data_IF_190385543813
#
_entry.id   IF_190385543813
#
_cell.length_a   1.000
_cell.length_b   1.000
_cell.length_c   1.000
_cell.angle_alpha   90.00
_cell.angle_beta   90.00
_cell.angle_gamma   90.00
#
_symmetry.space_group_name_H-M   'P 1'
#
loop_
_entity.id
_entity.type
_entity.pdbx_description
1 polymer ?
#
# COMPACT_ATOMS: atom_id res chain seq x y z
N UNK A 1 -55.98 -70.96 6.99
CA UNK A 1 -56.03 -69.71 6.41
C UNK A 1 -55.32 -69.07 6.51
N UNK A 2 -53.75 -68.78 5.71
CA UNK A 2 -53.84 -67.76 4.10
C UNK A 2 -52.80 -66.73 4.55
N UNK A 3 -51.88 -66.29 4.62
CA UNK A 3 -50.89 -66.28 3.18
C UNK A 3 -50.96 -64.36 3.63
N UNK A 4 -49.82 -64.03 3.51
CA UNK A 4 -49.00 -63.69 2.71
C UNK A 4 -48.02 -62.81 2.94
N UNK A 5 -46.40 -63.25 3.16
CA UNK A 5 -45.84 -62.75 2.43
C UNK A 5 -44.88 -61.39 2.45
N UNK A 6 -43.45 -61.19 1.83
CA UNK A 6 -42.81 -59.90 1.60
C UNK A 6 -42.27 -59.06 2.68
N UNK A 7 -40.84 -58.87 3.52
CA UNK A 7 -40.19 -57.46 2.67
C UNK A 7 -40.50 -56.47 2.84
N UNK A 8 -39.88 -56.24 3.91
CA UNK A 8 -39.08 -54.60 3.62
C UNK A 8 -38.45 -54.33 4.44
N UNK A 9 -36.84 -53.86 4.62
CA UNK A 9 -35.82 -53.00 5.38
C UNK A 9 -37.03 -51.99 5.79
N UNK A 10 -36.42 -51.59 7.66
CA UNK A 10 -36.76 -50.53 8.19
C UNK A 10 -36.41 -49.61 7.18
N UNK A 11 -36.80 -48.42 6.32
CA UNK A 11 -37.17 -47.12 5.47
C UNK A 11 -36.45 -45.99 6.46
N UNK A 12 -35.12 -45.94 6.30
CA UNK A 12 -34.48 -44.43 6.55
C UNK A 12 -34.79 -43.65 6.20
N UNK A 13 -36.12 -43.40 5.64
CA UNK A 13 -36.38 -42.30 4.93
C UNK A 13 -37.82 -41.57 5.71
N UNK A 14 -37.14 -40.72 6.99
CA UNK A 14 -38.05 -40.15 7.97
C UNK A 14 -37.44 -38.78 8.29
N UNK A 15 -35.93 -39.18 9.47
CA UNK A 15 -35.06 -38.38 10.36
C UNK A 15 -33.84 -37.71 9.71
N UNK A 16 -34.18 -36.51 9.13
CA UNK A 16 -33.75 -35.65 8.74
C UNK A 16 -33.95 -34.28 8.24
N UNK A 17 -34.71 -33.86 7.91
CA UNK A 17 -35.57 -33.36 7.40
C UNK A 17 -36.76 -32.17 8.17
N UNK A 18 -36.52 -31.62 8.95
CA UNK A 18 -37.09 -30.66 10.19
C UNK A 18 -36.54 -29.95 11.14
N UNK A 19 -35.57 -31.03 11.91
CA UNK A 19 -35.10 -30.20 13.17
C UNK A 19 -33.26 -28.82 12.79
N UNK A 20 -33.20 -28.69 10.89
CA UNK A 20 -32.48 -27.59 10.91
C UNK A 20 -33.08 -26.35 9.83
N UNK A 21 -33.95 -26.12 10.32
CA UNK A 21 -34.87 -24.55 9.74
C UNK A 21 -35.20 -23.30 10.69
N UNK A 22 -34.32 -23.52 11.73
CA UNK A 22 -35.07 -22.19 12.15
C UNK A 22 -33.70 -21.80 13.28
N UNK A 23 -33.05 -21.54 12.73
CA UNK A 23 -31.12 -20.65 14.03
C UNK A 23 -30.84 -20.66 13.35
N UNK A 24 -30.18 -20.26 12.05
CA UNK A 24 -28.83 -20.00 11.84
C UNK A 24 -29.02 -18.92 10.84
N UNK A 25 -29.56 -18.21 10.13
CA UNK A 25 -29.84 -17.14 9.04
C UNK A 25 -30.39 -15.79 9.25
N UNK A 26 -30.41 -15.62 10.11
CA UNK A 26 -31.16 -14.21 11.17
C UNK A 26 -30.55 -13.03 11.36
N UNK A 27 -29.50 -13.14 11.33
CA UNK A 27 -28.53 -11.85 11.78
C UNK A 27 -27.77 -11.27 10.86
N UNK A 28 -28.20 -10.56 10.07
CA UNK A 28 -27.61 -9.29 8.92
C UNK A 28 -26.37 -8.87 9.72
N UNK A 29 -25.85 -9.09 10.52
CA UNK A 29 -25.25 -8.00 11.68
C UNK A 29 -23.85 -8.60 10.99
N UNK A 30 -23.58 -10.10 10.94
CA UNK A 30 -21.86 -10.29 10.78
C UNK A 30 -21.55 -10.07 9.23
N UNK A 31 -22.30 -10.64 8.44
CA UNK A 31 -21.57 -9.98 7.03
C UNK A 31 -21.25 -8.47 7.04
N UNK A 32 -21.80 -7.10 7.96
CA UNK A 32 -21.96 -5.95 7.44
C UNK A 32 -20.39 -5.76 8.78
N UNK A 33 -20.34 -6.39 9.60
CA UNK A 33 -19.27 -6.46 10.67
C UNK A 33 -17.71 -7.39 9.62
N UNK A 34 -18.42 -8.39 9.16
CA UNK A 34 -16.87 -9.06 8.05
C UNK A 34 -16.64 -7.90 6.91
N UNK A 35 -17.41 -7.35 6.24
CA UNK A 35 -16.88 -6.15 5.49
C UNK A 35 -16.27 -5.24 6.45
N UNK A 36 -17.04 -4.31 7.08
CA UNK A 36 -16.04 -3.51 8.14
C UNK A 36 -14.75 -3.96 8.52
N UNK A 37 -14.42 -5.07 9.39
CA UNK A 37 -13.05 -5.36 9.30
C UNK A 37 -12.61 -5.41 8.52
N UNK A 38 -13.36 -6.28 7.12
CA UNK A 38 -12.34 -6.42 6.01
C UNK A 38 -12.04 -4.39 5.29
N UNK A 39 -12.18 -3.87 5.47
CA UNK A 39 -12.63 -2.29 5.11
C UNK A 39 -11.45 -1.69 6.33
N UNK A 40 -11.39 -2.45 7.74
CA UNK A 40 -10.19 -1.72 8.34
C UNK A 40 -9.11 -2.69 8.18
N UNK A 41 -9.38 -3.67 8.00
CA UNK A 41 -7.95 -4.65 7.65
C UNK A 41 -6.89 -4.56 6.48
N UNK A 42 -7.52 -3.52 5.35
CA UNK A 42 -6.68 -2.69 3.87
C UNK A 42 -5.61 -2.14 4.53
N UNK A 43 -5.27 -1.34 5.70
CA UNK A 43 -4.70 -0.42 5.89
C UNK A 43 -3.07 -0.47 6.72
N UNK A 44 -3.36 -1.79 7.07
CA UNK A 44 -2.01 -2.60 8.10
C UNK A 44 -1.58 -3.62 7.50
N UNK A 45 -1.38 -3.86 6.64
CA UNK A 45 -1.07 -5.21 6.22
C UNK A 45 0.09 -5.66 4.80
N UNK A 46 0.54 -4.29 4.60
CA UNK A 46 1.56 -4.46 3.46
C UNK A 46 2.96 -3.40 3.74
N UNK A 47 3.06 -2.63 4.55
CA UNK A 47 4.50 -1.97 4.63
C UNK A 47 5.48 -2.40 5.21
N UNK A 48 5.73 -3.60 5.91
CA UNK A 48 6.56 -4.70 6.47
C UNK A 48 8.12 -4.79 5.29
N UNK A 49 7.31 -5.56 3.92
CA UNK A 49 8.08 -5.63 2.84
C UNK A 49 9.22 -4.48 2.29
N UNK A 50 8.41 -3.50 2.36
CA UNK A 50 8.64 -2.35 1.62
C UNK A 50 9.56 -1.75 2.65
N UNK A 51 9.43 -1.51 4.07
CA UNK A 51 10.12 -0.99 5.09
C UNK A 51 11.20 -2.06 4.62
N UNK A 52 11.38 -3.46 4.95
CA UNK A 52 12.68 -4.08 4.97
C UNK A 52 13.22 -3.99 3.92
N UNK A 53 12.84 -3.70 2.53
CA UNK A 53 13.39 -3.43 1.23
C UNK A 53 14.15 -1.72 1.19
N UNK A 54 13.75 -1.10 1.87
CA UNK A 54 14.01 0.36 2.20
C UNK A 54 15.40 0.50 2.67
N UNK A 55 15.11 -0.42 4.06
CA UNK A 55 15.96 -0.47 5.10
C UNK A 55 17.04 -2.07 4.38
N UNK A 56 17.01 -2.65 3.63
CA UNK A 56 17.78 -3.27 2.69
C UNK A 56 19.15 -1.99 2.13
N UNK A 57 18.55 -1.20 1.30
CA UNK A 57 18.85 -0.37 0.83
C UNK A 57 20.05 0.89 1.87
N UNK A 58 19.88 1.09 2.84
CA UNK A 58 20.38 1.50 3.72
C UNK A 58 19.43 3.04 3.98
N UNK A 59 18.00 2.48 3.57
CA UNK A 59 17.42 3.81 4.06
C UNK A 59 16.80 3.46 5.13
N UNK A 60 15.99 4.82 5.56
CA UNK A 60 15.53 5.04 7.08
C UNK A 60 13.94 5.34 6.92
N UNK A 61 12.82 4.55 7.32
CA UNK A 61 11.57 4.74 7.83
C UNK A 61 10.88 5.57 9.30
N UNK A 62 10.34 6.67 8.75
CA UNK A 62 9.89 7.10 10.17
C UNK A 62 8.36 7.26 10.25
N UNK A 63 8.27 6.61 11.61
CA UNK A 63 6.45 5.97 11.23
C UNK A 63 6.06 7.26 12.92
N UNK A 64 4.68 8.28 13.04
CA UNK A 64 4.63 8.32 14.21
C UNK A 64 3.47 8.08 14.05
N UNK A 65 2.90 7.94 15.73
CA UNK A 65 2.09 7.11 16.68
C UNK A 65 1.15 7.69 17.34
N UNK A 66 0.60 8.62 16.73
CA UNK A 66 -0.67 9.26 17.38
C UNK A 66 -2.17 8.67 17.69
N UNK A 67 -2.34 8.60 18.46
CA UNK A 67 -3.27 8.03 19.60
C UNK A 67 -4.05 6.84 18.39
N UNK A 68 -2.91 5.88 18.59
CA UNK A 68 -3.01 4.17 18.24
C UNK A 68 -3.33 3.94 17.00
N UNK A 69 -2.68 5.18 16.09
CA UNK A 69 -2.86 4.67 14.18
C UNK A 69 -1.10 5.13 14.48
N UNK A 70 -0.72 4.19 13.47
CA UNK A 70 0.93 4.58 12.82
C UNK A 70 0.79 4.89 11.60
N UNK A 71 1.22 6.19 11.53
CA UNK A 71 1.48 6.52 10.28
C UNK A 71 2.78 6.90 10.03
N UNK A 72 3.42 6.62 8.48
CA UNK A 72 4.64 6.66 8.42
C UNK A 72 4.82 8.78 7.96
N UNK A 73 5.35 8.81 8.32
CA UNK A 73 5.95 10.15 8.14
C UNK A 73 7.28 11.01 7.50
N UNK A 74 7.51 10.00 7.32
CA UNK A 74 8.83 10.16 6.76
C UNK A 74 9.73 9.22 5.87
N UNK A 75 10.38 9.20 5.02
CA UNK A 75 11.02 8.34 4.27
C UNK A 75 12.67 8.90 3.50
N UNK A 76 13.31 8.27 3.98
CA UNK A 76 14.95 8.63 3.73
C UNK A 76 15.37 7.30 3.44
N UNK A 77 15.78 7.54 1.51
CA UNK A 77 16.99 6.92 0.87
C UNK A 77 18.19 7.98 0.74
N UNK A 78 18.59 8.65 1.40
CA UNK A 78 19.20 9.70 1.28
C UNK A 78 20.92 9.12 0.64
N UNK A 79 21.51 8.88 -0.17
CA UNK A 79 23.03 8.48 -0.33
C UNK A 79 22.67 6.65 -0.74
N UNK A 80 21.79 6.48 -1.06
CA UNK A 80 21.43 5.11 -1.56
C UNK A 80 21.80 4.78 -2.86
N UNK A 81 21.96 3.34 -3.13
CA UNK A 81 21.68 3.29 -4.12
C UNK A 81 20.26 2.95 -4.87
N UNK A 82 18.74 3.63 -4.49
CA UNK A 82 18.22 3.82 -5.07
C UNK A 82 18.01 4.09 -6.19
N UNK A 83 17.26 3.54 -7.12
CA UNK A 83 16.53 3.43 -8.38
C UNK A 83 15.47 3.59 -8.33
N UNK A 84 14.86 3.96 -10.07
CA UNK A 84 13.42 4.26 -10.47
C UNK A 84 12.50 2.69 -9.44
N UNK A 85 13.04 1.90 -9.93
CA UNK A 85 12.42 0.71 -9.39
C UNK A 85 12.12 0.47 -7.70
N UNK A 86 13.03 0.60 -6.98
CA UNK A 86 12.80 0.74 -5.50
C UNK A 86 11.72 1.76 -5.52
N UNK A 87 11.77 3.00 -6.17
CA UNK A 87 10.62 3.82 -5.85
C UNK A 87 8.80 3.21 -5.95
N UNK A 88 8.77 1.97 -6.08
CA UNK A 88 7.59 1.33 -6.02
C UNK A 88 7.37 0.64 -4.43
N UNK A 89 8.42 0.71 -3.40
CA UNK A 89 8.60 0.76 -2.01
C UNK A 89 8.07 1.31 -1.27
N UNK A 90 8.74 2.68 -1.92
CA UNK A 90 8.34 4.47 -1.33
C UNK A 90 6.55 4.49 -1.50
N UNK A 91 6.54 4.35 -3.01
CA UNK A 91 4.87 4.43 -3.14
C UNK A 91 4.00 2.98 -2.17
N UNK A 92 4.66 2.23 -2.03
CA UNK A 92 3.88 1.11 -0.92
C UNK A 92 3.53 1.77 0.45
N UNK A 93 4.78 2.19 0.89
CA UNK A 93 4.81 3.08 2.44
C UNK A 93 3.39 4.12 2.78
N UNK A 94 3.64 4.89 1.39
CA UNK A 94 2.44 6.06 1.74
C UNK A 94 3.30 7.18 2.21
N UNK A 95 3.94 7.99 2.53
CA UNK A 95 4.67 8.75 3.47
C UNK A 95 3.86 9.96 3.26
N UNK A 96 3.24 10.48 4.32
CA UNK A 96 2.46 11.61 4.35
C UNK A 96 2.97 12.98 5.05
N UNK A 97 4.29 13.12 4.99
CA UNK A 97 5.16 14.26 5.08
C UNK A 97 6.08 14.62 4.08
N UNK A 98 7.62 14.08 4.25
CA UNK A 98 8.67 14.11 4.22
C UNK A 98 9.10 12.64 3.45
N UNK A 99 9.87 13.32 2.21
CA UNK A 99 10.80 12.26 1.17
C UNK A 99 11.99 12.51 0.63
N UNK A 100 13.14 11.94 1.48
CA UNK A 100 14.60 12.65 1.27
C UNK A 100 15.22 11.29 -0.06
N UNK A 101 15.70 11.71 -1.05
CA UNK A 101 15.90 11.45 -2.17
C UNK A 101 17.02 11.13 -2.73
N UNK A 102 18.32 12.19 -1.29
CA UNK A 102 19.39 12.81 -2.06
C UNK A 102 20.59 12.28 -2.48
N UNK A 103 21.02 12.13 -3.46
CA UNK A 103 22.43 11.07 -4.00
C UNK A 103 21.85 9.90 -4.32
N UNK A 104 20.55 9.60 -4.36
CA UNK A 104 19.61 8.84 -5.58
C UNK A 104 20.14 8.85 -6.93
N UNK A 105 20.04 7.37 -7.33
CA UNK A 105 20.00 7.38 -9.13
C UNK A 105 18.47 7.23 -9.43
N UNK A 106 17.61 7.89 -9.24
CA UNK A 106 16.25 8.24 -9.56
C UNK A 106 16.50 9.14 -10.31
N UNK A 107 15.48 9.04 -11.36
CA UNK A 107 15.02 9.63 -12.95
C UNK A 107 13.69 10.18 -13.20
N UNK A 108 13.31 10.95 -14.39
CA UNK A 108 12.59 11.83 -14.30
C UNK A 108 11.16 10.76 -14.53
N UNK A 109 11.17 9.21 -15.03
CA UNK A 109 10.49 8.29 -15.42
C UNK A 109 10.12 7.84 -13.48
N UNK A 110 10.97 7.45 -12.46
CA UNK A 110 10.46 7.47 -11.80
C UNK A 110 9.71 8.12 -10.64
N UNK A 111 9.84 9.51 -10.66
CA UNK A 111 9.07 10.79 -10.58
C UNK A 111 7.29 10.57 -11.28
N UNK A 112 7.68 10.05 -11.57
CA UNK A 112 5.94 10.11 -12.24
C UNK A 112 5.13 8.87 -11.15
N UNK A 113 5.67 8.03 -10.70
CA UNK A 113 5.02 7.72 -9.15
C UNK A 113 4.27 8.72 -8.65
N UNK A 114 5.46 9.67 -8.23
CA UNK A 114 4.52 10.71 -6.99
C UNK A 114 3.66 11.47 -7.67
N UNK A 115 3.44 11.47 -9.02
CA UNK A 115 2.59 11.87 -9.17
C UNK A 115 1.34 11.84 -8.49
N UNK A 116 0.74 12.96 -8.08
CA UNK A 116 -0.64 12.83 -7.44
C UNK A 116 -0.70 12.59 -6.03
N UNK A 117 0.75 12.22 -5.44
CA UNK A 117 0.71 12.27 -3.88
C UNK A 117 0.99 13.94 -3.12
N UNK A 118 0.37 13.88 -1.96
CA UNK A 118 0.26 14.89 -0.97
C UNK A 118 1.55 15.58 -0.30
N UNK A 119 2.49 15.14 -0.58
CA UNK A 119 3.95 15.52 0.18
C UNK A 119 4.30 16.49 0.63
N UNK A 120 4.59 17.02 1.72
CA UNK A 120 4.94 18.69 2.14
C UNK A 120 6.38 18.83 1.58
N UNK A 121 7.30 17.93 1.40
CA UNK A 121 8.52 17.79 1.38
C UNK A 121 9.53 17.35 0.30
N UNK A 122 9.82 16.91 -0.73
CA UNK A 122 11.01 15.89 -1.66
C UNK A 122 12.00 16.45 -1.59
N UNK A 123 12.79 15.52 -1.38
CA UNK A 123 14.15 16.78 -1.53
C UNK A 123 14.53 15.50 -2.65
N UNK A 124 15.74 16.24 -3.61
CA UNK A 124 16.09 15.25 -4.65
C UNK A 124 17.41 16.22 -5.19
N UNK A 125 17.96 16.34 -4.46
CA UNK A 125 18.93 16.80 -4.06
C UNK A 125 20.19 15.45 -4.62
N UNK A 126 21.43 15.96 -5.56
CA UNK A 126 22.52 14.71 -6.34
C UNK A 126 21.60 14.01 -6.94
N UNK A 127 20.36 14.03 -7.79
CA UNK A 127 19.53 13.09 -8.14
C UNK A 127 19.70 13.23 -9.84
N UNK A 128 19.88 12.18 -11.03
CA UNK A 128 19.19 11.82 -12.41
C UNK A 128 18.35 13.02 -12.97
N UNK A 129 17.20 13.22 -11.88
CA UNK A 129 15.96 14.80 -12.40
C UNK A 129 16.38 15.24 -12.96
N UNK A 130 15.83 15.70 -14.22
CA UNK A 130 16.23 17.18 -14.80
C UNK A 130 14.99 18.15 -14.89
N UNK A 131 15.57 19.19 -14.96
CA UNK A 131 14.67 20.60 -15.02
C UNK A 131 13.26 20.67 -15.37
N UNK A 132 13.09 19.52 -16.62
CA UNK A 132 11.67 19.42 -17.06
C UNK A 132 10.81 18.63 -16.19
N UNK A 133 11.65 17.82 -15.40
CA UNK A 133 11.17 16.74 -14.16
C UNK A 133 10.27 17.21 -13.52
N UNK A 134 10.83 18.24 -12.91
CA UNK A 134 10.61 19.24 -11.74
C UNK A 134 9.53 20.18 -11.69
N UNK A 135 9.58 20.50 -13.21
CA UNK A 135 8.92 21.68 -13.11
C UNK A 135 7.50 20.46 -13.64
N UNK A 136 7.47 19.88 -13.58
CA UNK A 136 6.14 18.73 -14.34
C UNK A 136 6.02 18.59 -13.04
N UNK A 137 6.99 18.07 -12.03
CA UNK A 137 6.35 17.64 -10.22
C UNK A 137 5.73 19.34 -9.74
N UNK A 138 6.26 20.40 -9.78
CA UNK A 138 5.36 21.49 -9.43
C UNK A 138 4.20 21.83 -9.80
N UNK A 139 3.66 21.44 -11.69
CA UNK A 139 2.48 21.55 -11.12
C UNK A 139 1.69 20.55 -11.23
N UNK A 140 2.05 19.19 -10.90
CA UNK A 140 1.12 18.01 -10.09
C UNK A 140 1.08 18.52 -8.79
N UNK A 141 2.20 19.41 -7.82
CA UNK A 141 1.91 19.05 -6.42
C UNK A 141 2.87 20.46 -6.32
N UNK A 142 1.72 21.78 -6.54
CA UNK A 142 2.10 22.90 -6.13
C UNK A 142 1.98 23.24 -5.11
N UNK A 143 1.95 22.13 -3.82
CA UNK A 143 2.01 22.63 -2.05
C UNK A 143 3.35 21.93 -1.98
N UNK A 144 3.81 21.06 -2.44
CA UNK A 144 5.25 20.53 -1.84
C UNK A 144 6.55 21.42 -2.46
N UNK A 145 7.04 21.43 -0.96
CA UNK A 145 8.55 21.75 -1.34
C UNK A 145 9.33 20.51 -1.72
N UNK A 146 9.83 21.02 -3.15
CA UNK A 146 10.59 20.67 -3.64
C UNK A 146 12.32 20.86 -3.66
N UNK A 147 13.13 20.41 -3.12
CA UNK A 147 14.52 20.53 -2.49
C UNK A 147 15.13 20.24 -3.80
N UNK A 148 16.16 20.98 -4.80
CA UNK A 148 16.30 20.27 -6.23
C UNK A 148 17.93 20.85 -6.10
N UNK A 149 19.08 20.28 -5.93
CA UNK A 149 20.40 20.71 -6.21
C UNK A 149 20.07 21.44 -7.97
N UNK A 150 20.31 22.25 -8.29
CA UNK A 150 20.42 22.88 -9.63
C UNK A 150 21.94 22.79 -10.26
N UNK A 151 22.08 21.70 -9.98
CA UNK A 151 24.01 21.64 -10.71
C UNK A 151 23.65 22.52 -12.49
N UNK A 152 23.48 23.82 -12.49
CA UNK A 152 23.56 23.89 -14.04
C UNK A 152 24.49 23.73 -14.48
N UNK A 153 23.68 22.56 -15.05
CA UNK A 153 24.68 21.81 -16.76
C UNK A 153 24.84 23.25 -17.14
N UNK A 154 26.08 23.70 -17.07
CA UNK A 154 26.50 25.13 -17.72
C UNK A 154 26.41 24.24 -19.26
N UNK A 155 26.08 25.17 -20.41
CA UNK A 155 26.05 25.05 -21.82
C UNK A 155 27.34 24.23 -22.20
N UNK A 156 27.03 22.72 -22.10
CA UNK A 156 27.99 22.42 -23.27
C UNK A 156 26.91 21.60 -24.60
N UNK A 157 26.74 22.30 -25.58
CA UNK A 157 27.17 23.18 -26.52
C UNK A 157 28.66 22.98 -26.42
N UNK A 158 28.99 21.72 -27.19
CA UNK A 158 29.47 21.11 -28.69
C UNK A 158 29.19 19.65 -29.30
#
# INVERSE_FOLDING_TARGET
MQGTNDKQSPDLNGTASSAIRIFLWRLPALSVVFALSFVVYRGCIVPQLSVEAIERLGGSVGYESAFGITACEYVSLSDTAATDADLVHVCNVEPHSYVYLDGTSVTDEGLKLFAGWRLLELDLRNTRVTEKGVAKLKRTMPRCKIRVQVVASAGLAE
#
